data_IF_102808193056
#
_entry.id   IF_102808193056
#
_cell.length_a   1.000
_cell.length_b   1.000
_cell.length_c   1.000
_cell.angle_alpha   90.00
_cell.angle_beta   90.00
_cell.angle_gamma   90.00
#
_symmetry.space_group_name_H-M   'P 1'
#
loop_
_entity.id
_entity.type
_entity.pdbx_description
1 polymer ?
#
# COMPACT_ATOMS: atom_id res chain seq x y z
N UNK A 1 28.58 -33.11 41.43
CA UNK A 1 29.27 -31.93 40.89
C UNK A 1 28.46 -31.66 39.61
N UNK A 2 28.65 -32.57 38.62
CA UNK A 2 27.95 -33.03 37.41
C UNK A 2 26.25 -32.35 37.32
N UNK A 3 25.80 -32.92 38.33
CA UNK A 3 24.22 -31.93 38.25
C UNK A 3 24.48 -30.52 38.87
N UNK A 4 25.11 -29.58 39.21
CA UNK A 4 25.38 -28.48 38.81
C UNK A 4 25.28 -27.65 37.93
N UNK A 5 26.33 -28.22 36.95
CA UNK A 5 26.89 -27.61 35.79
C UNK A 5 25.85 -28.04 34.40
N UNK A 6 24.58 -28.64 35.06
CA UNK A 6 23.81 -29.23 33.75
C UNK A 6 22.39 -28.19 34.24
N UNK A 7 22.89 -27.83 35.33
CA UNK A 7 21.47 -27.20 35.44
C UNK A 7 21.57 -25.30 35.32
N UNK A 8 22.91 -25.16 35.57
CA UNK A 8 23.87 -23.74 35.41
C UNK A 8 23.26 -23.99 33.55
N UNK A 9 23.93 -24.56 32.48
CA UNK A 9 23.72 -24.40 31.22
C UNK A 9 22.35 -24.68 30.61
N UNK A 10 21.54 -25.27 32.00
CA UNK A 10 19.93 -25.30 31.11
C UNK A 10 19.31 -23.68 31.50
N UNK A 11 19.74 -23.28 32.72
CA UNK A 11 18.89 -21.97 32.85
C UNK A 11 20.24 -21.09 32.14
N UNK A 12 20.89 -20.90 31.72
CA UNK A 12 22.23 -19.87 30.76
C UNK A 12 21.20 -19.83 29.26
N UNK A 13 21.21 -20.90 28.85
CA UNK A 13 20.33 -21.48 27.32
C UNK A 13 19.43 -20.95 27.58
N UNK A 14 18.27 -20.79 28.76
CA UNK A 14 16.89 -20.62 28.81
C UNK A 14 16.88 -18.85 28.94
N UNK A 15 17.49 -18.48 29.53
CA UNK A 15 17.91 -17.23 29.60
C UNK A 15 18.34 -16.31 28.33
N UNK A 16 19.29 -17.05 27.79
CA UNK A 16 19.68 -16.23 26.62
C UNK A 16 18.54 -16.77 25.14
N UNK A 17 18.30 -17.45 25.49
CA UNK A 17 16.69 -18.13 24.28
C UNK A 17 15.60 -17.10 24.25
N UNK A 18 15.50 -17.01 25.56
CA UNK A 18 14.30 -15.77 26.07
C UNK A 18 14.56 -14.23 25.45
N UNK A 19 16.21 -14.05 25.81
CA UNK A 19 16.38 -12.75 25.36
C UNK A 19 16.59 -12.46 23.72
N UNK A 20 16.83 -13.18 22.93
CA UNK A 20 16.96 -13.79 21.64
C UNK A 20 15.42 -13.67 21.26
N UNK A 21 14.58 -14.17 21.71
CA UNK A 21 13.38 -14.18 21.18
C UNK A 21 12.69 -13.21 21.43
N UNK A 22 12.62 -12.21 22.52
CA UNK A 22 12.54 -10.87 23.05
C UNK A 22 12.86 -10.17 22.05
N UNK A 23 14.07 -10.32 21.39
CA UNK A 23 14.52 -9.03 20.59
C UNK A 23 14.30 -9.80 19.38
N UNK A 24 13.91 -11.07 18.68
CA UNK A 24 13.08 -11.42 17.75
C UNK A 24 11.89 -10.94 17.52
N UNK A 25 11.13 -10.60 18.57
CA UNK A 25 9.56 -10.33 18.71
C UNK A 25 9.64 -8.81 19.02
N UNK A 26 10.37 -8.26 19.06
CA UNK A 26 10.41 -6.91 18.99
C UNK A 26 11.04 -6.49 17.55
N UNK A 27 12.39 -6.88 16.64
CA UNK A 27 12.20 -6.81 15.51
C UNK A 27 11.09 -7.24 14.46
N UNK A 28 10.33 -8.35 14.60
CA UNK A 28 9.55 -8.80 14.17
C UNK A 28 8.15 -7.79 14.37
N UNK A 29 7.98 -7.28 15.32
CA UNK A 29 6.64 -5.58 15.45
C UNK A 29 7.27 -4.68 14.75
N UNK A 30 8.51 -4.17 14.99
CA UNK A 30 8.99 -2.99 14.18
C UNK A 30 9.14 -3.43 12.84
N UNK A 31 9.16 -4.40 12.50
CA UNK A 31 9.62 -5.50 10.69
C UNK A 31 7.97 -5.03 10.10
N UNK A 32 6.33 -5.15 11.35
CA UNK A 32 5.26 -5.14 10.42
C UNK A 32 5.08 -3.83 10.26
N UNK A 33 5.70 -2.35 11.18
CA UNK A 33 5.64 -1.25 11.31
C UNK A 33 6.58 -0.90 9.79
N UNK A 34 7.85 -1.21 9.33
CA UNK A 34 8.45 -0.71 8.16
C UNK A 34 8.17 -1.09 6.70
N UNK A 35 7.33 -2.25 6.82
CA UNK A 35 7.04 -2.84 5.32
C UNK A 35 5.81 -3.02 4.99
N UNK A 36 4.90 -1.80 5.09
CA UNK A 36 3.96 -1.71 4.10
C UNK A 36 4.41 -0.69 2.76
N UNK A 37 4.17 -1.51 1.68
CA UNK A 37 4.97 -1.15 0.42
C UNK A 37 3.41 -0.97 -0.15
N UNK A 38 3.14 0.34 0.34
CA UNK A 38 1.21 0.48 -0.19
C UNK A 38 1.34 0.60 -1.79
N UNK A 39 0.35 -0.10 -2.40
CA UNK A 39 0.13 0.36 -3.90
C UNK A 39 -1.22 1.04 -4.56
N UNK A 40 -1.30 1.73 -4.94
CA UNK A 40 -2.74 2.63 -5.12
C UNK A 40 -2.57 2.43 -7.12
N UNK A 41 -3.80 2.19 -7.43
CA UNK A 41 -3.78 2.40 -9.09
C UNK A 41 -5.22 3.10 -9.06
N UNK A 42 -4.84 4.23 -10.32
CA UNK A 42 -5.80 5.06 -10.21
C UNK A 42 -6.16 5.13 -11.94
N UNK A 43 -7.69 5.13 -11.79
CA UNK A 43 -7.87 4.45 -13.53
C UNK A 43 -9.11 6.09 -13.92
N UNK A 44 -8.51 6.38 -14.91
CA UNK A 44 -9.21 7.77 -15.04
C UNK A 44 -9.70 7.47 -16.80
N UNK A 45 -10.77 8.20 -17.03
CA UNK A 45 -11.21 8.22 -18.70
C UNK A 45 -9.95 8.88 -19.63
N UNK A 46 -9.80 8.66 -20.48
CA UNK A 46 -8.97 9.60 -21.58
C UNK A 46 -9.82 11.16 -21.92
N UNK A 47 -10.59 11.08 -21.13
CA UNK A 47 -11.65 12.14 -21.26
C UNK A 47 -10.98 13.21 -20.80
N UNK A 48 -11.27 14.79 -21.37
CA UNK A 48 -10.46 16.37 -20.97
C UNK A 48 -8.57 16.47 -21.70
N UNK A 49 -7.98 15.77 -21.94
CA UNK A 49 -6.57 15.53 -22.14
C UNK A 49 -5.97 15.99 -20.84
N UNK A 50 -5.88 14.31 -20.23
CA UNK A 50 -5.37 14.57 -19.23
C UNK A 50 -3.66 15.12 -18.69
N UNK A 51 -3.29 16.09 -18.71
CA UNK A 51 -1.86 16.65 -18.75
C UNK A 51 -0.87 16.18 -17.50
N UNK A 52 0.38 16.12 -18.09
CA UNK A 52 1.50 15.58 -17.06
C UNK A 52 1.57 16.16 -15.93
N UNK A 53 1.23 17.55 -15.78
CA UNK A 53 1.26 18.36 -14.58
C UNK A 53 -0.02 17.63 -13.45
N UNK A 54 -1.27 17.32 -13.93
CA UNK A 54 -2.07 17.19 -13.42
C UNK A 54 -2.08 15.36 -12.80
N UNK A 55 -1.09 14.28 -13.90
CA UNK A 55 -0.68 12.93 -13.67
C UNK A 55 0.18 13.33 -11.94
N UNK A 56 1.03 14.18 -12.11
CA UNK A 56 1.69 14.40 -10.99
C UNK A 56 1.10 14.68 -10.02
N UNK A 57 0.09 15.54 -10.17
CA UNK A 57 -0.40 16.47 -8.59
C UNK A 57 -0.93 15.03 -7.95
N UNK A 58 -1.82 13.78 -8.86
CA UNK A 58 -2.29 12.82 -8.48
C UNK A 58 -1.61 11.89 -7.72
N UNK A 59 -0.58 11.52 -8.47
CA UNK A 59 0.71 11.07 -7.76
C UNK A 59 1.02 11.11 -6.10
N UNK A 60 1.41 12.47 -6.23
CA UNK A 60 1.58 13.31 -4.82
C UNK A 60 1.02 13.47 -3.39
N UNK A 61 -0.51 13.76 -4.44
CA UNK A 61 -2.15 13.79 -3.60
C UNK A 61 -2.40 12.10 -2.16
N UNK A 62 -1.86 11.22 -3.57
CA UNK A 62 -2.22 9.73 -3.23
C UNK A 62 -1.42 9.28 -2.12
N UNK A 63 -0.17 9.56 -2.20
CA UNK A 63 1.35 9.14 -1.99
C UNK A 63 1.00 10.01 -0.31
N UNK A 64 0.77 11.48 -0.48
CA UNK A 64 0.65 12.23 0.87
C UNK A 64 -0.56 11.88 1.83
N UNK A 65 -1.74 11.67 0.92
CA UNK A 65 -2.96 10.76 1.66
C UNK A 65 -2.27 9.70 2.62
N UNK A 66 -1.89 8.36 2.35
CA UNK A 66 -1.49 7.39 2.78
C UNK A 66 -0.47 7.52 3.81
N UNK A 67 0.32 8.86 3.40
CA UNK A 67 1.39 9.01 4.78
C UNK A 67 0.30 9.63 5.75
N UNK A 68 -0.50 10.28 5.75
CA UNK A 68 -1.49 11.34 6.84
C UNK A 68 -1.92 10.66 7.13
N UNK A 69 -2.83 9.84 6.76
CA UNK A 69 -4.12 8.67 7.16
C UNK A 69 -3.61 8.09 7.83
N UNK A 70 -2.24 6.80 7.05
CA UNK A 70 -1.51 5.64 7.74
C UNK A 70 -0.34 5.43 8.26
N UNK A 71 0.27 6.69 8.37
CA UNK A 71 1.50 6.71 8.94
C UNK A 71 3.03 6.30 7.85
N UNK A 72 2.22 5.96 6.75
CA UNK A 72 2.92 5.17 5.79
C UNK A 72 4.62 6.14 5.30
N UNK A 73 5.66 5.43 4.71
CA UNK A 73 6.65 6.01 3.67
C UNK A 73 6.56 5.94 2.40
N UNK A 74 6.31 7.55 2.41
CA UNK A 74 6.20 7.66 1.02
C UNK A 74 7.01 7.36 0.28
N UNK A 75 8.63 7.45 0.57
CA UNK A 75 9.73 6.54 -0.30
C UNK A 75 9.21 5.05 -0.34
N UNK A 76 8.31 4.30 -0.61
CA UNK A 76 7.96 2.60 -0.61
C UNK A 76 6.53 3.11 -1.47
N UNK A 77 5.84 3.77 -1.72
CA UNK A 77 4.34 3.89 -2.03
C UNK A 77 4.54 4.15 -3.43
N UNK A 78 3.82 3.47 -4.07
CA UNK A 78 3.96 3.08 -5.34
C UNK A 78 2.57 3.46 -6.26
N UNK A 79 2.45 4.28 -7.00
CA UNK A 79 1.33 4.89 -7.86
C UNK A 79 1.42 4.33 -9.05
N UNK A 80 0.08 3.97 -9.62
CA UNK A 80 0.42 4.12 -10.96
C UNK A 80 -1.15 4.27 -11.54
N UNK A 81 -0.87 5.02 -12.73
CA UNK A 81 -2.29 5.77 -13.21
C UNK A 81 -2.52 5.23 -14.59
N UNK A 82 -3.73 4.95 -15.25
CA UNK A 82 -4.45 3.94 -16.32
C UNK A 82 -5.68 4.83 -16.67
N UNK A 83 -5.12 5.16 -18.02
CA UNK A 83 -5.78 5.98 -19.09
C UNK A 83 -6.88 5.20 -20.08
N UNK A 84 -8.11 5.32 -19.47
CA UNK A 84 -8.81 3.74 -20.04
C UNK A 84 -9.96 4.67 -20.82
N UNK A 85 -10.00 4.11 -22.29
CA UNK A 85 -11.51 4.55 -23.44
C UNK A 85 -12.28 4.77 -22.28
N UNK A 86 -13.43 5.64 -22.81
CA UNK A 86 -15.00 5.58 -22.30
C UNK A 86 -15.42 4.42 -23.11
N UNK A 87 -15.11 3.58 -24.37
CA UNK A 87 -15.75 2.54 -24.89
C UNK A 87 -15.56 1.24 -23.89
N UNK A 88 -14.69 1.25 -23.07
CA UNK A 88 -14.53 -0.15 -22.45
C UNK A 88 -14.26 0.62 -20.69
N UNK A 89 -15.10 1.79 -20.37
CA UNK A 89 -15.52 2.19 -19.32
C UNK A 89 -17.37 2.17 -19.03
N UNK A 90 -17.54 1.56 -18.06
CA UNK A 90 -19.27 0.43 -18.34
C UNK A 90 -19.48 1.20 -16.85
N UNK A 91 -21.07 1.96 -16.57
CA UNK A 91 -21.51 1.95 -15.87
C UNK A 91 -23.17 1.43 -15.94
N UNK A 92 -23.36 0.59 -15.21
CA UNK A 92 -24.89 0.03 -15.44
C UNK A 92 -25.42 -0.84 -16.36
N UNK A 93 -23.70 -1.22 -16.81
CA UNK A 93 -23.68 -2.42 -18.13
C UNK A 93 -23.85 -1.95 -19.57
N UNK A 94 -23.76 -0.32 -19.32
CA UNK A 94 -23.88 0.50 -20.57
C UNK A 94 -22.19 1.59 -21.06
N UNK A 95 -21.34 1.37 -22.22
CA UNK A 95 -20.40 2.17 -22.29
C UNK A 95 -20.72 3.86 -21.86
N UNK A 96 -19.63 4.25 -21.21
CA UNK A 96 -19.52 5.79 -20.86
C UNK A 96 -19.66 6.64 -22.51
N UNK A 97 -19.45 6.05 -23.21
CA UNK A 97 -19.52 6.49 -24.61
C UNK A 97 -20.87 6.98 -24.84
N UNK A 98 -21.75 5.73 -24.62
CA UNK A 98 -23.32 5.66 -25.64
C UNK A 98 -24.16 6.85 -23.91
N UNK A 99 -23.72 6.54 -22.76
CA UNK A 99 -24.25 7.26 -21.51
C UNK A 99 -24.26 8.82 -21.96
N UNK A 100 -22.89 9.48 -22.52
CA UNK A 100 -22.68 10.57 -22.85
C UNK A 100 -23.53 11.05 -24.02
N UNK A 101 -24.09 10.26 -25.25
CA UNK A 101 -24.42 10.39 -26.19
C UNK A 101 -25.77 11.04 -26.19
N UNK A 102 -26.48 9.75 -25.30
CA UNK A 102 -27.86 10.01 -25.09
C UNK A 102 -28.09 10.80 -24.01
N UNK A 103 -26.83 11.42 -23.01
CA UNK A 103 -27.56 12.58 -22.25
C UNK A 103 -27.38 13.98 -23.08
N UNK A 104 -26.62 14.29 -24.32
CA UNK A 104 -26.60 15.43 -25.21
C UNK A 104 -27.34 15.35 -26.00
N UNK A 105 -28.31 14.02 -26.26
CA UNK A 105 -29.35 13.74 -27.29
C UNK A 105 -30.59 14.20 -26.50
N UNK A 106 -30.59 14.31 -25.19
CA UNK A 106 -31.72 15.02 -24.35
C UNK A 106 -31.69 16.26 -24.35
N UNK A 107 -30.94 17.25 -24.70
CA UNK A 107 -30.65 18.38 -24.40
C UNK A 107 -31.00 19.40 -25.51
#
# INVERSE_FOLDING_TARGET
MLLCISKFYRTYNSIETRSLQAKYAIMKEKRKEVISMPYVNIKITKEGNVTPEQKRALIEGATNLLHDVLGKNKSTTVVTIDEVDTDNWGIGGIPVTEIRKNAAAKK
#
